data_IF_584260790134
#
_entry.id   IF_584260790134
#
_cell.length_a   1.000
_cell.length_b   1.000
_cell.length_c   1.000
_cell.angle_alpha   90.00
_cell.angle_beta   90.00
_cell.angle_gamma   90.00
#
_symmetry.space_group_name_H-M   'P 1'
#
loop_
_entity.id
_entity.type
_entity.pdbx_description
1 polymer ?
#
# COMPACT_ATOMS: atom_id res chain seq x y z
N UNK A 1 -3.42 14.47 -4.85
CA UNK A 1 -2.62 13.72 -4.49
C UNK A 1 -3.17 12.92 -3.86
N UNK A 2 -3.61 12.78 -2.55
CA UNK A 2 -3.60 12.00 -1.06
C UNK A 2 -5.27 11.49 -1.68
N UNK A 3 -6.27 12.14 -1.97
CA UNK A 3 -7.32 11.86 -1.94
C UNK A 3 -7.80 10.70 -2.59
N UNK A 4 -6.95 10.39 -3.56
CA UNK A 4 -6.73 9.22 -4.52
C UNK A 4 -6.83 8.12 -3.99
N UNK A 5 -5.78 8.05 -2.88
CA UNK A 5 -5.26 6.91 -2.10
C UNK A 5 -5.60 6.60 -0.60
N UNK A 6 -6.68 8.15 -0.08
CA UNK A 6 -6.85 7.84 0.90
C UNK A 6 -8.44 7.91 1.74
N UNK A 7 -9.04 7.19 2.10
CA UNK A 7 -10.53 7.33 2.62
C UNK A 7 -11.10 8.72 3.06
N UNK A 8 -11.96 9.06 2.60
CA UNK A 8 -12.30 10.67 2.75
C UNK A 8 -12.25 10.75 4.15
N UNK A 9 -11.95 12.09 4.69
CA UNK A 9 -11.65 12.28 5.91
C UNK A 9 -10.60 11.85 6.99
N UNK A 10 -9.79 11.34 5.91
CA UNK A 10 -8.59 10.87 6.88
C UNK A 10 -7.40 12.13 6.49
N UNK A 11 -6.14 12.18 7.08
CA UNK A 11 -5.24 12.89 7.08
C UNK A 11 -4.01 12.47 7.51
N UNK A 12 -3.12 12.62 5.70
CA UNK A 12 -1.69 12.18 5.94
C UNK A 12 -1.50 12.51 6.69
N UNK A 13 -0.28 11.95 7.87
CA UNK A 13 1.04 12.37 8.64
C UNK A 13 2.46 12.26 7.65
N UNK A 14 2.84 13.50 7.32
CA UNK A 14 4.36 13.53 6.86
C UNK A 14 4.67 14.35 7.55
N UNK A 15 6.56 13.59 7.25
CA UNK A 15 7.53 14.50 7.30
C UNK A 15 8.36 14.36 5.63
N UNK A 16 8.82 16.33 5.98
CA UNK A 16 9.63 16.27 4.56
C UNK A 16 10.84 17.34 5.11
N UNK A 17 11.83 16.90 4.51
CA UNK A 17 12.72 17.55 4.13
C UNK A 17 13.39 18.32 3.37
N UNK A 18 13.49 19.48 2.83
CA UNK A 18 13.38 20.17 1.91
C UNK A 18 15.11 21.08 2.13
N UNK A 19 16.07 20.36 0.79
CA UNK A 19 17.32 21.09 1.09
C UNK A 19 17.57 21.63 -0.56
N UNK A 20 17.52 23.17 -0.61
CA UNK A 20 17.64 24.29 -0.75
C UNK A 20 18.36 25.16 -1.52
N UNK A 21 18.99 25.40 -2.35
CA UNK A 21 20.40 26.45 -1.80
C UNK A 21 19.80 27.71 -1.71
N UNK A 22 20.67 28.29 0.00
CA UNK A 22 19.54 29.81 0.06
C UNK A 22 19.31 30.68 -0.45
N UNK A 23 19.77 31.12 -2.05
CA UNK A 23 19.61 32.31 -3.18
C UNK A 23 18.23 32.11 -3.58
N UNK A 24 17.56 30.52 -3.32
CA UNK A 24 16.46 30.49 -3.58
C UNK A 24 15.64 30.22 -2.65
N UNK A 25 15.52 31.00 -1.58
CA UNK A 25 14.87 31.05 -1.28
C UNK A 25 14.88 32.27 -0.03
N UNK A 26 13.21 32.99 0.30
CA UNK A 26 13.72 34.50 1.02
C UNK A 26 13.32 33.97 2.71
N UNK A 27 13.59 34.21 3.03
CA UNK A 27 13.27 34.01 4.85
C UNK A 27 13.30 35.26 5.73
N UNK A 28 12.84 36.44 4.70
CA UNK A 28 12.72 38.14 5.28
C UNK A 28 11.45 38.29 5.28
N UNK A 29 10.36 37.08 5.12
CA UNK A 29 8.99 37.83 4.70
C UNK A 29 7.94 37.53 5.68
N UNK A 30 8.47 37.10 7.20
CA UNK A 30 7.74 37.03 8.56
C UNK A 30 9.16 37.41 9.69
N UNK A 31 8.34 38.06 11.09
CA UNK A 31 9.40 38.22 11.77
C UNK A 31 10.16 36.70 12.48
N UNK A 32 8.74 35.79 12.57
CA UNK A 32 9.17 34.49 13.25
C UNK A 32 8.99 33.78 12.78
N UNK A 33 9.60 33.35 10.72
CA UNK A 33 10.17 32.64 10.29
C UNK A 33 8.47 31.23 9.74
N UNK A 34 7.19 31.87 10.37
CA UNK A 34 6.39 30.53 9.96
C UNK A 34 6.22 30.35 8.47
N UNK A 35 6.87 31.29 7.80
CA UNK A 35 6.54 31.44 6.23
C UNK A 35 7.54 31.87 5.46
N UNK A 36 7.53 31.02 4.17
CA UNK A 36 9.60 32.10 3.61
C UNK A 36 9.00 31.57 2.04
N UNK A 37 9.33 32.86 1.05
CA UNK A 37 8.98 32.00 -0.46
C UNK A 37 10.32 31.81 -0.82
N UNK A 38 9.38 30.90 -2.05
CA UNK A 38 10.44 30.26 -3.29
C UNK A 38 10.92 30.98 -4.45
N UNK A 39 11.81 30.75 -4.71
CA UNK A 39 12.00 31.69 -6.05
C UNK A 39 11.53 30.91 -6.86
N UNK A 40 11.05 29.68 -7.35
CA UNK A 40 11.05 28.55 -8.17
C UNK A 40 9.44 28.02 -7.24
N UNK A 41 8.75 28.57 -6.94
CA UNK A 41 7.56 27.49 -6.13
C UNK A 41 6.48 26.56 -6.93
N UNK A 42 6.15 26.74 -8.30
CA UNK A 42 5.46 25.90 -8.30
C UNK A 42 6.29 24.24 -9.50
N UNK A 43 8.16 24.87 -9.78
CA UNK A 43 8.64 23.46 -9.30
C UNK A 43 9.21 22.56 -8.72
N UNK A 44 9.05 23.48 -7.33
CA UNK A 44 9.32 22.61 -5.98
C UNK A 44 8.34 22.23 -5.58
N UNK A 45 6.73 22.42 -5.90
CA UNK A 45 5.63 21.55 -5.63
C UNK A 45 5.51 20.40 -6.69
N UNK A 46 5.68 20.60 -8.05
CA UNK A 46 5.88 19.59 -8.69
C UNK A 46 6.63 18.26 -8.41
N UNK A 47 7.51 18.76 -8.31
CA UNK A 47 8.74 18.25 -7.62
C UNK A 47 8.33 17.01 -6.86
N UNK A 48 8.08 17.90 -5.59
CA UNK A 48 7.21 17.07 -3.93
C UNK A 48 6.28 16.03 -4.70
N UNK A 49 5.13 16.65 -5.40
CA UNK A 49 3.90 16.11 -5.75
C UNK A 49 4.60 14.69 -6.40
N UNK A 50 5.30 14.95 -7.63
CA UNK A 50 5.71 14.02 -8.02
C UNK A 50 6.24 12.10 -7.43
N UNK A 51 7.31 12.76 -6.41
CA UNK A 51 8.06 11.89 -5.47
C UNK A 51 7.00 11.00 -4.61
N UNK A 52 5.97 12.22 -4.15
CA UNK A 52 4.96 11.63 -2.96
C UNK A 52 4.34 10.53 -4.09
N UNK A 53 3.65 10.85 -5.34
CA UNK A 53 2.67 9.87 -6.08
C UNK A 53 3.66 8.59 -6.73
N UNK A 54 4.82 9.12 -6.45
CA UNK A 54 5.96 7.40 -6.97
C UNK A 54 6.22 6.62 -5.61
N UNK A 55 5.95 6.78 -4.54
CA UNK A 55 6.02 6.36 -3.05
C UNK A 55 4.85 5.80 -3.06
N UNK A 56 4.15 6.65 -3.09
CA UNK A 56 2.49 5.99 -3.15
C UNK A 56 2.22 4.86 -4.17
N UNK A 57 2.05 5.30 -5.32
CA UNK A 57 1.96 3.77 -6.34
C UNK A 57 3.09 3.09 -5.85
N UNK A 58 4.02 2.82 -5.44
CA UNK A 58 5.04 1.99 -4.88
C UNK A 58 4.30 0.86 -3.97
N UNK A 59 4.07 1.70 -2.64
CA UNK A 59 3.29 1.04 -1.58
C UNK A 59 2.26 0.21 -2.04
N UNK A 60 1.67 0.69 -2.53
CA UNK A 60 0.31 -0.65 -3.19
C UNK A 60 0.36 -1.79 -3.36
N UNK A 61 1.67 -1.85 -3.65
CA UNK A 61 2.14 -3.62 -4.25
C UNK A 61 2.20 -4.39 -2.97
N UNK A 62 0.86 -4.62 -2.44
CA UNK A 62 0.95 -5.59 -0.83
C UNK A 62 1.31 -6.46 -0.56
N UNK A 63 1.70 -7.08 0.34
CA UNK A 63 2.18 -8.48 0.80
C UNK A 63 0.94 -9.35 0.76
N UNK A 64 1.35 -10.68 0.03
CA UNK A 64 0.94 -11.64 0.10
C UNK A 64 0.93 -12.68 1.32
N UNK A 65 0.06 -13.02 2.10
CA UNK A 65 0.18 -13.83 3.23
C UNK A 65 -0.20 -14.76 2.85
N UNK A 66 0.25 -16.05 2.81
CA UNK A 66 0.27 -17.32 2.96
C UNK A 66 -0.99 -17.63 4.24
N UNK A 67 -1.91 -18.10 3.77
CA UNK A 67 -3.06 -18.82 5.07
C UNK A 67 -3.23 -20.12 4.36
N UNK A 68 -2.70 -20.57 5.61
CA UNK A 68 -2.75 -22.11 5.38
C UNK A 68 -4.26 -22.61 5.83
N UNK A 69 -4.75 -23.41 4.76
CA UNK A 69 -6.06 -23.70 4.69
C UNK A 69 -6.44 -24.84 5.12
N UNK A 70 -6.08 -25.45 6.21
CA UNK A 70 -6.79 -26.57 6.90
C UNK A 70 -6.77 -26.72 8.41
N UNK A 71 -7.24 -26.46 9.24
CA UNK A 71 -7.63 -26.91 10.63
C UNK A 71 -7.11 -28.67 10.72
N UNK A 72 -6.42 -29.01 11.39
CA UNK A 72 -6.33 -30.18 11.94
C UNK A 72 -7.45 -30.92 12.00
N UNK A 73 -7.80 -31.95 11.42
CA UNK A 73 -9.13 -32.62 11.32
C UNK A 73 -8.86 -33.25 12.94
N UNK A 74 -9.87 -32.74 14.21
CA UNK A 74 -10.08 -33.70 14.84
C UNK A 74 -10.62 -34.78 15.05
N UNK A 75 -8.89 -35.84 15.12
CA UNK A 75 -9.84 -37.36 15.26
C UNK A 75 -10.98 -37.42 16.45
N UNK A 76 -12.11 -37.99 15.38
CA UNK A 76 -13.01 -38.48 16.24
C UNK A 76 -13.10 -39.97 16.27
N UNK A 77 -12.48 -40.56 17.43
CA UNK A 77 -12.17 -41.75 17.76
C UNK A 77 -13.78 -42.71 17.40
N UNK A 78 -14.43 -42.95 16.44
CA UNK A 78 -15.12 -44.25 16.62
C UNK A 78 -14.50 -44.94 15.76
N UNK A 79 -14.13 -46.10 15.94
CA UNK A 79 -13.54 -46.95 15.80
C UNK A 79 -14.81 -48.01 14.87
N UNK A 80 -14.61 -47.85 13.41
CA UNK A 80 -15.42 -49.24 12.66
C UNK A 80 -15.04 -49.25 11.56
N UNK A 81 -14.17 -50.02 10.54
CA UNK A 81 -14.04 -50.40 9.19
C UNK A 81 -13.90 -49.96 8.08
N UNK A 82 -12.95 -49.95 7.72
CA UNK A 82 -12.33 -50.55 6.70
C UNK A 82 -13.35 -50.30 4.82
N UNK A 83 -12.67 -50.01 4.13
CA UNK A 83 -12.58 -50.20 2.46
C UNK A 83 -11.13 -49.07 2.13
N UNK A 84 -10.10 -49.94 1.60
CA UNK A 84 -9.62 -49.08 0.08
C UNK A 84 -10.12 -48.61 -1.09
N UNK A 85 -9.36 -47.37 -1.17
CA UNK A 85 -9.79 -47.35 -2.88
C UNK A 85 -8.41 -46.27 -3.25
N UNK A 86 -7.54 -46.40 -3.69
CA UNK A 86 -6.95 -45.56 -4.45
C UNK A 86 -7.63 -44.46 -6.09
N UNK A 87 -7.81 -43.07 -6.19
CA UNK A 87 -7.40 -42.75 -7.16
C UNK A 87 -6.43 -41.43 -7.20
N UNK A 88 -5.31 -41.23 -7.59
CA UNK A 88 -5.24 -40.52 -9.00
C UNK A 88 -5.28 -39.24 -9.36
N UNK A 89 -4.63 -38.06 -9.43
CA UNK A 89 -4.73 -36.71 -9.50
C UNK A 89 -4.83 -36.41 -11.07
N UNK A 90 -5.80 -36.14 -12.13
CA UNK A 90 -6.03 -35.46 -12.49
C UNK A 90 -6.78 -33.94 -12.60
N UNK A 91 -5.63 -32.93 -13.08
CA UNK A 91 -6.64 -31.74 -12.94
C UNK A 91 -7.55 -31.87 -14.23
N UNK A 92 -8.59 -30.66 -14.41
CA UNK A 92 -8.89 -29.62 -15.01
C UNK A 92 -9.35 -28.74 -14.99
N UNK A 93 -8.78 -27.26 -15.38
CA UNK A 93 -9.61 -25.96 -14.87
C UNK A 93 -10.58 -26.22 -15.17
N UNK A 94 -11.64 -25.55 -14.76
CA UNK A 94 -12.85 -25.31 -15.24
C UNK A 94 -13.34 -24.00 -14.51
N UNK A 95 -13.50 -22.60 -15.71
CA UNK A 95 -14.26 -21.72 -15.32
C UNK A 95 -15.90 -21.86 -15.15
N UNK A 96 -16.37 -20.99 -14.12
CA UNK A 96 -17.63 -20.58 -14.52
C UNK A 96 -18.07 -19.34 -13.71
N UNK A 97 -19.01 -18.57 -14.52
CA UNK A 97 -19.58 -16.81 -14.63
C UNK A 97 -20.44 -17.39 -14.60
N UNK A 98 -21.73 -16.48 -13.76
CA UNK A 98 -22.52 -15.97 -14.00
C UNK A 98 -23.44 -17.23 -12.49
N UNK A 99 -24.20 -16.09 -11.59
CA UNK A 99 -25.31 -15.47 -11.37
C UNK A 99 -25.60 -14.11 -10.62
#
# INVERSE_FOLDING_TARGET
>A
IYAAYLPKNTYPFLYISLEIAPQNVDVNVHPTKHEVHFLHEDSILEHVQQHIESKLLSSNSSRMYFTQTLLPAVAISSTEVVKSTKSVIQGSEQVYSHQ
#
